data_IF_471417929789
#
_entry.id   IF_471417929789
#
_cell.length_a   1.000
_cell.length_b   1.000
_cell.length_c   1.000
_cell.angle_alpha   90.00
_cell.angle_beta   90.00
_cell.angle_gamma   90.00
#
_symmetry.space_group_name_H-M   'P 1'
#
loop_
_entity.id
_entity.type
_entity.pdbx_description
1 polymer ?
#
# COMPACT_ATOMS: atom_id res chain seq x y z
N UNK A 1 -7.06 -25.34 16.12
CA UNK A 1 -8.26 -25.09 15.12
C UNK A 1 -7.92 -24.36 13.90
N UNK A 2 -7.84 -24.80 12.84
CA UNK A 2 -7.27 -23.96 11.87
C UNK A 2 -8.08 -23.35 11.36
N UNK A 3 -7.50 -21.88 10.80
CA UNK A 3 -8.32 -20.87 10.51
C UNK A 3 -9.41 -20.82 9.44
N UNK A 4 -9.59 -22.14 8.95
CA UNK A 4 -10.52 -22.42 7.81
C UNK A 4 -11.63 -22.96 8.67
N UNK A 5 -11.70 -23.22 9.92
CA UNK A 5 -12.51 -24.09 11.07
C UNK A 5 -13.48 -23.06 12.08
N UNK A 6 -13.50 -21.80 11.57
CA UNK A 6 -14.14 -20.68 12.27
C UNK A 6 -15.55 -20.96 11.80
N UNK A 7 -16.53 -20.90 12.49
CA UNK A 7 -18.02 -20.51 11.73
C UNK A 7 -18.15 -19.47 11.26
N UNK A 8 -17.23 -18.12 11.83
CA UNK A 8 -18.22 -17.25 11.27
C UNK A 8 -17.17 -16.55 10.09
N UNK A 9 -16.14 -17.97 9.29
CA UNK A 9 -15.05 -17.64 7.75
C UNK A 9 -15.91 -18.92 7.37
N UNK A 10 -17.41 -19.43 7.53
CA UNK A 10 -17.52 -19.84 6.61
C UNK A 10 -18.39 -19.68 5.25
N UNK A 11 -18.24 -19.91 3.63
CA UNK A 11 -18.44 -19.32 3.28
C UNK A 11 -17.66 -18.38 2.15
N UNK A 12 -16.62 -17.75 3.37
CA UNK A 12 -15.50 -17.28 2.60
C UNK A 12 -14.29 -17.73 1.84
N UNK A 13 -13.70 -17.28 1.17
CA UNK A 13 -12.77 -17.75 0.59
C UNK A 13 -11.35 -17.68 1.18
N UNK A 14 -10.82 -18.72 1.32
CA UNK A 14 -9.62 -18.83 2.39
C UNK A 14 -8.48 -17.66 2.56
N UNK A 15 -8.10 -17.34 1.57
CA UNK A 15 -7.25 -16.28 1.22
C UNK A 15 -8.31 -15.06 2.21
N UNK A 16 -9.37 -14.87 1.61
CA UNK A 16 -10.14 -13.73 2.82
C UNK A 16 -10.27 -13.83 3.67
N UNK A 17 -10.64 -15.21 4.43
CA UNK A 17 -10.50 -15.72 5.65
C UNK A 17 -8.98 -15.16 6.37
N UNK A 18 -8.23 -15.87 5.87
CA UNK A 18 -6.70 -15.20 6.24
C UNK A 18 -6.36 -13.65 6.85
N UNK A 19 -7.18 -13.24 5.51
CA UNK A 19 -6.96 -11.36 5.40
C UNK A 19 -8.06 -11.01 6.41
N UNK A 20 -8.87 -11.55 6.34
CA UNK A 20 -9.55 -11.07 8.01
C UNK A 20 -9.24 -11.24 9.37
N UNK A 21 -8.15 -12.38 9.05
CA UNK A 21 -7.45 -12.39 10.72
C UNK A 21 -6.35 -11.51 10.61
N UNK A 22 -5.77 -11.40 9.51
CA UNK A 22 -4.63 -10.64 9.26
C UNK A 22 -5.15 -8.71 9.65
N UNK A 23 -6.30 -8.73 9.22
CA UNK A 23 -7.18 -6.91 9.43
C UNK A 23 -7.85 -6.98 10.64
N UNK A 24 -8.32 -7.79 11.19
CA UNK A 24 -8.90 -7.58 12.43
C UNK A 24 -8.95 -8.09 13.88
N UNK A 25 -8.40 -9.40 13.45
CA UNK A 25 -7.57 -10.29 14.63
C UNK A 25 -6.85 -9.79 15.35
N UNK A 26 -5.39 -9.69 14.56
CA UNK A 26 -3.92 -9.00 14.49
C UNK A 26 -3.99 -7.64 14.28
N UNK A 27 -4.57 -7.03 13.33
CA UNK A 27 -3.79 -5.56 13.21
C UNK A 27 -4.75 -4.51 14.40
N UNK A 28 -6.44 -4.98 13.77
CA UNK A 28 -6.98 -4.14 14.92
C UNK A 28 -7.46 -4.65 16.21
N UNK A 29 -6.67 -5.57 16.74
CA UNK A 29 -6.78 -6.05 18.19
C UNK A 29 -5.03 -5.79 18.97
N UNK A 30 -4.36 -5.07 17.81
CA UNK A 30 -3.02 -5.37 18.43
C UNK A 30 -2.39 -7.15 18.54
N UNK A 31 -3.12 -7.70 18.51
CA UNK A 31 -2.41 -9.38 19.07
C UNK A 31 -1.36 -10.14 18.31
N UNK A 32 0.02 -9.84 18.39
CA UNK A 32 0.93 -10.34 18.03
C UNK A 32 0.93 -11.98 18.08
N UNK A 33 0.52 -12.43 18.97
CA UNK A 33 0.20 -13.58 19.21
C UNK A 33 -0.13 -14.69 17.78
N UNK A 34 -0.51 -14.16 16.74
CA UNK A 34 -1.34 -14.69 15.77
C UNK A 34 0.37 -14.74 14.58
N UNK A 35 0.84 -14.29 14.76
CA UNK A 35 1.99 -14.66 14.05
C UNK A 35 2.69 -15.18 13.21
N UNK A 36 2.32 -16.96 14.18
CA UNK A 36 2.50 -18.09 13.75
C UNK A 36 1.66 -18.51 12.69
N UNK A 37 0.40 -18.33 13.03
CA UNK A 37 -0.68 -18.09 12.75
C UNK A 37 -1.28 -18.09 11.00
N UNK A 38 -0.91 -16.71 10.99
CA UNK A 38 -1.13 -15.75 9.46
C UNK A 38 0.39 -15.76 8.89
N UNK A 39 1.58 -16.09 9.88
CA UNK A 39 2.79 -15.93 8.79
C UNK A 39 3.63 -16.77 8.33
N UNK A 40 3.98 -17.45 7.26
CA UNK A 40 5.33 -18.13 7.68
C UNK A 40 6.48 -17.45 8.02
N UNK A 41 7.41 -18.24 8.80
CA UNK A 41 8.58 -17.73 9.21
C UNK A 41 9.32 -16.83 8.71
N UNK A 42 9.41 -16.98 7.49
CA UNK A 42 10.41 -16.05 5.89
C UNK A 42 9.48 -15.34 5.61
N UNK A 43 8.88 -14.91 6.21
CA UNK A 43 7.60 -14.17 5.35
C UNK A 43 8.48 -12.43 5.66
N UNK A 44 8.10 -11.88 4.09
CA UNK A 44 8.72 -10.41 3.91
C UNK A 44 7.94 -9.58 3.65
N UNK A 45 8.42 -8.23 4.42
CA UNK A 45 7.05 -7.10 3.72
C UNK A 45 7.88 -6.07 3.31
N UNK A 46 7.56 -5.75 1.98
CA UNK A 46 8.19 -4.78 1.27
C UNK A 46 7.57 -3.92 0.91
N UNK A 47 8.35 -2.45 2.01
CA UNK A 47 7.84 -1.22 2.28
C UNK A 47 8.23 -0.36 2.55
N UNK A 48 8.33 0.26 1.27
CA UNK A 48 8.91 2.34 1.86
C UNK A 48 10.41 2.26 1.16
N UNK A 49 10.85 0.73 0.25
CA UNK A 49 11.88 0.57 -0.27
C UNK A 49 12.73 -0.36 0.91
N UNK A 50 12.16 -0.90 1.96
CA UNK A 50 12.61 -1.74 3.10
C UNK A 50 12.54 -3.09 3.05
N UNK A 51 13.07 -3.96 2.79
CA UNK A 51 12.51 -5.49 3.19
C UNK A 51 12.77 -6.07 4.81
N UNK A 52 11.45 -5.86 5.70
CA UNK A 52 11.04 -6.84 7.14
C UNK A 52 10.95 -7.16 6.89
N UNK A 53 11.90 -8.54 7.31
CA UNK A 53 11.34 -9.66 7.69
C UNK A 53 10.86 -10.19 9.00
N UNK A 54 9.89 -10.93 8.65
CA UNK A 54 8.93 -11.17 10.22
C UNK A 54 9.51 -10.92 11.89
N UNK A 55 10.38 -12.23 11.67
CA UNK A 55 10.67 -12.00 13.25
C UNK A 55 12.24 -10.97 13.52
N UNK A 56 12.87 -10.69 12.50
CA UNK A 56 13.73 -9.21 12.44
C UNK A 56 13.75 -8.15 12.84
N UNK A 57 12.69 -7.53 11.89
CA UNK A 57 12.49 -6.44 11.61
C UNK A 57 10.80 -6.05 11.85
N UNK A 58 10.08 -6.91 10.75
CA UNK A 58 8.71 -6.47 10.72
C UNK A 58 7.83 -7.11 11.97
N UNK A 59 7.95 -7.74 13.31
CA UNK A 59 7.54 -7.67 14.51
C UNK A 59 8.20 -6.86 15.00
N UNK A 60 9.15 -6.26 15.08
CA UNK A 60 9.74 -5.07 16.18
C UNK A 60 8.99 -3.86 15.73
N UNK A 61 9.56 -3.63 14.16
CA UNK A 61 8.53 -2.18 13.61
C UNK A 61 7.41 -2.26 13.77
N UNK A 62 6.40 -3.18 13.77
CA UNK A 62 4.71 -3.33 14.27
C UNK A 62 4.88 -3.12 15.77
N UNK A 63 5.53 -3.64 16.95
CA UNK A 63 5.63 -2.98 18.01
C UNK A 63 5.82 -1.83 18.41
N UNK A 64 6.54 -1.14 17.85
CA UNK A 64 7.32 0.25 18.21
C UNK A 64 5.76 1.01 17.69
N UNK A 65 5.33 1.02 16.42
CA UNK A 65 3.94 1.16 15.85
C UNK A 65 2.57 1.47 16.74
N UNK A 66 2.64 0.11 17.88
CA UNK A 66 1.20 0.05 17.75
C UNK A 66 1.68 0.19 19.83
N UNK A 67 2.96 0.47 19.92
CA UNK A 67 3.91 1.69 21.33
C UNK A 67 3.19 3.01 21.19
N UNK A 68 3.67 3.45 20.10
CA UNK A 68 3.20 4.90 19.23
C UNK A 68 1.64 5.36 19.37
N UNK A 69 0.79 4.24 18.55
CA UNK A 69 -0.17 4.35 17.92
C UNK A 69 -0.94 3.42 18.86
N UNK A 70 -1.51 3.45 19.98
CA UNK A 70 -2.11 2.10 20.76
C UNK A 70 -3.99 2.19 20.41
N UNK A 71 -3.96 3.10 19.72
CA UNK A 71 -5.64 3.20 19.01
C UNK A 71 -5.47 2.94 17.55
N UNK A 72 -4.20 2.35 17.19
CA UNK A 72 -4.16 2.22 15.62
C UNK A 72 -5.62 1.36 15.05
N UNK A 73 -6.28 1.78 14.15
CA UNK A 73 -7.02 0.82 13.40
C UNK A 73 -7.16 0.72 11.94
N UNK A 74 -7.27 -0.36 11.10
CA UNK A 74 -7.64 -0.37 9.80
C UNK A 74 -8.67 -0.49 9.55
N UNK A 75 -9.17 0.12 8.13
CA UNK A 75 -10.38 0.04 7.29
C UNK A 75 -10.11 -0.81 5.90
N UNK A 76 -10.78 -1.47 5.37
CA UNK A 76 -10.59 -2.28 4.44
C UNK A 76 -11.41 -1.67 3.20
N UNK A 77 -10.76 -0.72 2.22
CA UNK A 77 -11.74 -0.43 1.15
C UNK A 77 -11.87 -1.20 0.14
N UNK A 78 -11.01 -2.23 -0.45
CA UNK A 78 -11.14 -2.89 -1.22
C UNK A 78 -10.69 -4.32 -1.03
N UNK A 79 -10.59 -5.13 -2.01
CA UNK A 79 -10.33 -6.33 -2.42
C UNK A 79 -10.06 -6.83 -3.62
N UNK A 80 -8.66 -7.20 -4.28
CA UNK A 80 -9.08 -7.53 -5.58
C UNK A 80 -8.28 -9.18 -5.66
N UNK A 81 -9.08 -10.19 -5.59
CA UNK A 81 -8.60 -11.34 -5.54
C UNK A 81 -8.72 -12.17 -7.16
N UNK A 82 -7.68 -13.18 -7.09
CA UNK A 82 -7.43 -13.98 -8.52
C UNK A 82 -7.80 -15.56 -8.25
N UNK A 83 -7.82 -15.67 -6.40
CA UNK A 83 -7.61 -17.15 -6.18
C UNK A 83 -6.09 -17.48 -5.58
N UNK A 84 -5.17 -16.75 -6.42
CA UNK A 84 -3.65 -17.12 -5.84
C UNK A 84 -3.14 -15.72 -4.98
N UNK A 85 -3.59 -14.75 -5.96
CA UNK A 85 -2.93 -13.21 -4.99
C UNK A 85 -3.98 -12.64 -4.74
N UNK A 86 -3.76 -11.62 -3.91
CA UNK A 86 -5.04 -10.41 -3.08
C UNK A 86 -4.19 -9.44 -3.15
N UNK A 87 -4.79 -8.05 -3.67
CA UNK A 87 -4.70 -6.86 -3.43
C UNK A 87 -5.65 -6.41 -2.73
N UNK A 88 -4.89 -5.65 -1.42
CA UNK A 88 -5.77 -5.03 -0.60
C UNK A 88 -5.70 -3.20 -0.40
N UNK A 89 -6.74 -2.43 -0.87
CA UNK A 89 -6.76 -1.23 -0.76
C UNK A 89 -7.31 -0.81 0.36
N UNK A 90 -6.72 0.06 1.31
CA UNK A 90 -7.33 0.23 3.01
C UNK A 90 -6.64 1.66 3.58
N UNK A 91 -7.18 1.95 4.65
CA UNK A 91 -6.75 3.07 5.54
C UNK A 91 -6.39 2.75 6.90
N UNK A 92 -5.26 3.62 7.37
CA UNK A 92 -4.92 3.04 9.09
C UNK A 92 -5.66 4.67 9.36
N UNK A 93 -5.69 4.13 10.38
CA UNK A 93 -6.06 5.44 11.35
C UNK A 93 -5.61 5.49 12.65
N UNK A 94 -4.87 6.62 12.98
CA UNK A 94 -4.62 6.76 14.76
C UNK A 94 -4.42 8.25 15.26
N UNK A 95 -4.08 8.23 16.54
CA UNK A 95 -3.90 9.45 17.38
C UNK A 95 -2.22 9.00 17.84
N UNK A 96 -1.38 10.11 16.74
CA UNK A 96 -0.09 9.84 16.89
C UNK A 96 0.79 10.65 17.54
N UNK A 97 2.05 10.67 18.90
CA UNK A 97 2.67 11.25 19.74
C UNK A 97 3.14 12.75 18.27
N UNK A 98 3.05 13.89 19.00
CA UNK A 98 3.35 15.15 17.75
C UNK A 98 5.03 15.40 18.24
N UNK A 99 6.11 16.22 17.51
CA UNK A 99 6.87 17.20 18.24
C UNK A 99 6.36 18.36 19.21
N UNK A 100 6.88 18.41 20.34
CA UNK A 100 6.53 19.44 21.10
C UNK A 100 5.44 18.53 22.41
N UNK A 101 5.37 17.36 22.05
CA UNK A 101 4.37 17.05 23.08
C UNK A 101 2.90 16.88 22.56
N UNK A 102 2.35 16.24 23.39
CA UNK A 102 0.62 15.95 22.87
C UNK A 102 0.64 14.97 21.67
N UNK A 103 -0.61 14.90 21.09
CA UNK A 103 -1.05 13.91 20.08
C UNK A 103 -1.68 14.26 19.09
N UNK A 104 -2.46 13.90 17.78
CA UNK A 104 -3.07 14.41 16.82
C UNK A 104 -3.40 13.56 16.16
N UNK A 105 -4.39 13.13 15.42
CA UNK A 105 -4.92 12.51 14.73
C UNK A 105 -5.08 12.66 13.42
N UNK A 106 -4.48 11.41 12.65
CA UNK A 106 -4.29 11.38 11.48
C UNK A 106 -5.03 9.87 10.73
N UNK A 107 -5.50 9.88 9.38
CA UNK A 107 -5.63 9.01 8.40
C UNK A 107 -4.56 8.82 7.38
N UNK A 108 -4.16 7.66 7.21
CA UNK A 108 -3.46 7.53 5.81
C UNK A 108 -4.07 5.92 5.37
N UNK A 109 -3.80 6.28 3.16
CA UNK A 109 -4.28 5.06 3.24
C UNK A 109 -3.01 3.82 2.49
N UNK A 110 -3.13 3.03 2.16
CA UNK A 110 -2.47 1.82 1.49
C UNK A 110 -2.71 0.94 0.81
N UNK A 111 -1.67 0.55 -0.05
CA UNK A 111 -2.05 -0.57 -0.58
C UNK A 111 -1.19 -1.76 -1.11
N UNK A 112 -1.45 -2.87 -0.89
CA UNK A 112 -0.80 -3.91 -0.76
C UNK A 112 -1.08 -4.88 -1.36
N UNK A 113 -0.44 -5.89 -1.91
CA UNK A 113 -0.07 -6.91 -2.73
C UNK A 113 0.61 -8.40 -2.22
N UNK A 114 -0.32 -9.00 -1.91
CA UNK A 114 -0.16 -10.22 -0.96
C UNK A 114 0.03 -11.76 -1.48
N UNK A 115 0.94 -12.40 -0.93
CA UNK A 115 1.38 -14.06 -1.58
C UNK A 115 1.17 -14.69 -0.48
N UNK A 116 0.65 -16.12 -0.58
CA UNK A 116 0.12 -16.95 0.32
C UNK A 116 0.65 -17.94 -0.78
N UNK A 117 0.40 -19.06 0.76
CA UNK A 117 0.94 -20.84 0.14
C UNK A 117 -0.53 -21.79 0.06
N UNK A 118 -1.61 -21.10 0.59
CA UNK A 118 -2.33 -21.66 0.81
C UNK A 118 -3.08 -21.47 2.18
N UNK A 119 -2.36 -21.53 3.15
CA UNK A 119 -2.41 -21.61 4.73
C UNK A 119 -2.07 -20.17 5.13
N UNK A 120 -0.81 -19.22 5.01
CA UNK A 120 -0.28 -18.37 5.20
C UNK A 120 0.24 -17.55 4.32
N UNK A 121 0.61 -16.15 4.82
CA UNK A 121 1.19 -15.56 4.15
C UNK A 121 2.80 -15.46 3.68
N UNK A 122 3.26 -15.17 2.52
CA UNK A 122 4.72 -15.42 2.16
C UNK A 122 5.15 -14.17 2.00
N UNK A 123 4.93 -13.10 1.61
CA UNK A 123 5.30 -12.02 1.03
C UNK A 123 4.44 -11.00 0.85
N UNK A 124 4.80 -9.91 1.10
CA UNK A 124 3.68 -8.57 0.72
C UNK A 124 4.54 -7.51 -0.03
N UNK A 125 4.27 -7.14 -0.83
CA UNK A 125 4.93 -5.18 -1.24
C UNK A 125 3.77 -4.47 -0.60
N UNK A 126 3.86 -3.62 0.24
CA UNK A 126 2.94 -2.66 0.36
C UNK A 126 3.15 -1.54 0.41
N UNK A 127 2.40 0.36 0.23
CA UNK A 127 2.88 1.20 0.40
C UNK A 127 2.03 1.96 0.89
N UNK A 128 2.26 3.16 1.51
CA UNK A 128 1.33 4.04 2.04
C UNK A 128 1.58 5.27 2.10
N UNK A 129 0.84 6.18 1.88
CA UNK A 129 1.08 7.44 2.31
C UNK A 129 1.32 8.34 3.32
N UNK A 130 2.39 8.11 4.36
CA UNK A 130 3.06 8.51 5.26
C UNK A 130 3.12 10.21 5.18
N UNK A 131 3.63 10.62 3.83
CA UNK A 131 3.42 11.59 3.26
C UNK A 131 2.16 13.08 3.87
N UNK A 132 1.29 12.63 3.62
CA UNK A 132 0.00 12.66 3.86
C UNK A 132 -0.30 12.83 5.43
N UNK A 133 -0.55 11.57 6.16
CA UNK A 133 -0.01 11.27 7.35
C UNK A 133 0.65 12.55 7.89
N UNK A 134 1.85 12.98 7.92
CA UNK A 134 2.77 14.01 8.51
C UNK A 134 2.15 15.35 8.44
N UNK A 135 1.65 15.58 7.30
CA UNK A 135 1.08 16.99 6.77
C UNK A 135 -0.15 16.95 7.93
N UNK A 136 -1.03 16.12 8.32
CA UNK A 136 -2.28 16.09 9.12
C UNK A 136 -1.70 16.01 10.43
N UNK A 137 -0.59 15.47 11.18
CA UNK A 137 0.28 15.47 12.22
C UNK A 137 0.80 17.26 12.36
N UNK A 138 1.29 17.54 11.52
CA UNK A 138 1.66 18.82 11.52
C UNK A 138 0.60 20.20 11.51
N UNK A 139 -0.08 19.77 10.56
CA UNK A 139 -1.30 21.16 10.72
C UNK A 139 -2.13 21.10 11.98
N UNK A 140 -2.04 19.53 12.30
CA UNK A 140 -3.67 19.33 13.38
C UNK A 140 -4.93 18.85 12.66
N UNK A 141 -5.02 18.65 11.33
CA UNK A 141 -6.27 18.64 10.81
C UNK A 141 -6.38 17.63 9.68
N UNK A 142 -7.23 15.98 10.82
CA UNK A 142 -7.14 15.08 9.90
C UNK A 142 -8.09 14.97 8.73
N UNK A 143 -7.56 14.39 7.78
CA UNK A 143 -8.48 14.09 6.39
C UNK A 143 -9.61 13.22 7.08
N UNK A 144 -10.87 13.38 6.19
CA UNK A 144 -11.57 12.50 6.06
C UNK A 144 -11.04 10.76 5.91
N UNK A 145 -12.02 9.53 6.55
CA UNK A 145 -11.82 8.79 5.94
C UNK A 145 -12.52 8.06 5.52
N UNK A 146 -12.07 7.37 4.27
CA UNK A 146 -12.59 6.98 2.96
C UNK A 146 -13.36 5.67 3.49
N UNK A 147 -14.77 6.18 2.84
CA UNK A 147 -16.06 4.92 3.56
C UNK A 147 -15.42 3.77 3.19
N UNK A 148 -15.63 2.50 4.56
CA UNK A 148 -15.30 1.33 3.98
C UNK A 148 -15.81 0.43 2.98
N UNK A 149 -15.89 -0.90 2.41
CA UNK A 149 -16.16 -1.58 2.04
C UNK A 149 -17.13 -2.53 3.07
N UNK A 150 -18.15 -2.79 2.11
CA UNK A 150 -19.80 -3.27 3.14
C UNK A 150 -19.33 -4.22 2.80
N UNK A 151 -18.89 -5.34 3.83
CA UNK A 151 -18.60 -6.51 4.21
C UNK A 151 -17.93 -7.31 3.28
N UNK A 152 -15.96 -6.61 2.99
CA UNK A 152 -15.25 -7.23 1.81
C UNK A 152 -14.87 -8.44 2.20
N UNK A 153 -15.09 -9.29 2.99
CA UNK A 153 -14.99 -10.39 3.76
C UNK A 153 -16.06 -11.57 2.96
N UNK A 154 -17.14 -11.08 2.67
CA UNK A 154 -18.17 -12.04 1.96
C UNK A 154 -18.19 -11.34 0.71
N UNK A 155 -18.44 -10.01 0.39
CA UNK A 155 -18.34 -9.96 -1.29
C UNK A 155 -17.45 -9.82 -1.94
N UNK A 156 -16.53 -10.22 -1.69
CA UNK A 156 -15.33 -10.11 -2.49
C UNK A 156 -14.94 -11.65 -3.16
N UNK A 157 -15.46 -11.68 -4.63
CA UNK A 157 -15.48 -13.15 -5.37
C UNK A 157 -13.93 -13.10 -5.93
N UNK A 158 -13.97 -14.27 -6.45
CA UNK A 158 -12.71 -14.40 -7.36
C UNK A 158 -12.59 -14.22 -8.66
N UNK A 159 -11.60 -13.21 -9.29
CA UNK A 159 -11.85 -12.90 -10.50
C UNK A 159 -10.49 -13.56 -11.39
N UNK A 160 -10.95 -14.50 -12.26
CA UNK A 160 -9.63 -14.99 -12.92
C UNK A 160 -8.53 -14.48 -13.45
N UNK A 161 -7.04 -14.61 -13.61
CA UNK A 161 -6.44 -13.95 -14.01
C UNK A 161 -6.60 -13.45 -15.18
N UNK A 162 -6.09 -12.37 -15.99
CA UNK A 162 -6.06 -11.95 -17.57
C UNK A 162 -4.77 -11.61 -17.76
N UNK A 163 -4.02 -12.41 -19.09
CA UNK A 163 -2.76 -12.26 -19.13
C UNK A 163 -2.39 -11.42 -19.98
N UNK A 164 -3.34 -10.89 -20.63
CA UNK A 164 -3.53 -9.96 -21.79
C UNK A 164 -3.24 -8.45 -20.96
N UNK A 165 -4.46 -8.69 -20.26
CA UNK A 165 -4.93 -7.42 -18.87
C UNK A 165 -3.08 -6.98 -18.31
N UNK A 166 -2.66 -8.21 -17.67
CA UNK A 166 -1.51 -8.11 -17.31
C UNK A 166 -0.23 -7.12 -17.66
N UNK A 167 -0.28 -8.04 -18.91
CA UNK A 167 1.30 -7.50 -20.08
C UNK A 167 0.99 -6.01 -20.65
N UNK A 168 -0.31 -5.69 -20.84
CA UNK A 168 -0.72 -4.38 -21.25
C UNK A 168 -0.25 -3.59 -19.89
N UNK A 169 -0.79 -3.69 -18.80
CA UNK A 169 -0.10 -2.97 -17.56
C UNK A 169 1.72 -3.00 -17.40
N UNK A 170 2.39 -4.03 -17.44
CA UNK A 170 3.59 -4.17 -17.17
C UNK A 170 4.04 -3.04 -18.30
N UNK A 171 3.34 -2.95 -19.81
CA UNK A 171 4.21 -2.34 -20.63
C UNK A 171 4.03 -0.97 -20.96
N UNK A 172 2.48 -0.45 -19.96
CA UNK A 172 2.31 0.84 -19.84
C UNK A 172 3.50 1.19 -18.43
N UNK A 173 3.81 0.67 -17.46
CA UNK A 173 4.46 1.07 -16.43
C UNK A 173 6.10 1.23 -16.30
N UNK A 174 6.68 0.21 -17.15
CA UNK A 174 7.92 0.46 -18.16
C UNK A 174 8.20 1.43 -19.28
N UNK A 175 6.89 2.08 -19.22
CA UNK A 175 7.11 4.01 -20.18
C UNK A 175 7.58 5.12 -18.81
N UNK A 176 7.19 4.71 -17.65
CA UNK A 176 7.74 4.96 -16.57
C UNK A 176 6.82 6.48 -16.08
N UNK A 177 5.61 6.59 -17.03
CA UNK A 177 4.59 7.38 -16.53
C UNK A 177 3.57 6.93 -15.84
N UNK A 178 3.37 6.98 -15.15
CA UNK A 178 2.37 6.75 -14.40
C UNK A 178 0.55 7.16 -14.58
N UNK A 179 1.31 8.83 -15.19
CA UNK A 179 0.21 9.63 -15.69
C UNK A 179 -0.48 9.75 -16.81
N UNK A 180 0.03 8.59 -17.67
CA UNK A 180 -0.27 7.99 -19.11
C UNK A 180 -1.72 7.01 -18.89
N UNK A 181 -2.57 7.94 -18.56
CA UNK A 181 -3.75 6.73 -18.55
C UNK A 181 -5.18 8.33 -18.47
N UNK A 182 -5.96 7.63 -18.65
CA UNK A 182 -7.39 8.42 -18.96
C UNK A 182 -7.68 8.96 -17.90
N UNK A 183 -7.38 8.17 -16.55
CA UNK A 183 -7.82 8.98 -15.09
C UNK A 183 -7.00 8.71 -14.03
N UNK A 184 -6.44 9.56 -13.02
CA UNK A 184 -5.41 9.06 -12.27
C UNK A 184 -5.97 9.82 -10.82
N UNK A 185 -5.69 8.87 -9.65
CA UNK A 185 -5.87 9.01 -8.42
C UNK A 185 -4.91 8.82 -7.64
N UNK A 186 -3.93 10.13 -7.27
CA UNK A 186 -2.96 9.40 -6.33
C UNK A 186 -2.94 9.53 -5.20
N UNK A 187 -3.05 8.89 -4.23
CA UNK A 187 -4.07 9.06 -2.64
C UNK A 187 -2.95 9.88 -1.80
N UNK A 188 -1.41 10.17 -2.16
CA UNK A 188 -0.80 10.75 -1.39
C UNK A 188 -1.18 12.32 -2.04
N UNK A 189 -1.25 12.30 -3.30
CA UNK A 189 -1.55 14.14 -4.03
C UNK A 189 -2.28 14.81 -2.88
N UNK A 190 -1.83 16.44 -2.41
CA UNK A 190 -2.82 17.10 -1.75
C UNK A 190 -3.78 17.54 -2.28
N UNK A 191 -4.78 17.46 -1.57
CA UNK A 191 -6.14 17.52 -1.51
C UNK A 191 -6.27 19.13 -2.89
N UNK A 192 -7.38 18.48 -3.77
CA UNK A 192 -7.31 19.72 -4.83
C UNK A 192 -5.93 20.11 -6.03
N UNK A 193 -4.93 19.46 -5.82
CA UNK A 193 -3.64 20.06 -6.36
C UNK A 193 -4.08 18.77 -7.46
N UNK A 194 -3.54 18.97 -8.95
CA UNK A 194 -3.19 17.64 -9.81
C UNK A 194 -1.72 17.51 -9.89
N UNK A 195 -1.72 15.91 -9.96
CA UNK A 195 -0.41 15.12 -9.65
C UNK A 195 0.98 15.50 -10.57
N UNK A 196 1.74 16.03 -9.63
CA UNK A 196 3.08 15.97 -10.09
C UNK A 196 3.98 15.43 -10.31
N UNK A 197 4.85 15.09 -11.11
CA UNK A 197 5.99 14.31 -11.17
C UNK A 197 6.64 14.33 -10.34
N UNK A 198 8.16 13.79 -9.16
CA UNK A 198 8.67 14.36 -8.23
C UNK A 198 9.98 13.75 -8.63
N UNK A 199 10.07 13.09 -9.71
CA UNK A 199 11.77 12.74 -10.41
C UNK A 199 11.33 12.98 -12.24
N UNK A 200 12.41 12.45 -12.51
CA UNK A 200 12.38 12.11 -14.44
C UNK A 200 12.74 10.82 -14.48
N UNK A 201 11.79 10.07 -14.61
CA UNK A 201 12.03 8.59 -14.47
C UNK A 201 13.51 7.81 -15.98
N UNK A 202 14.32 7.21 -14.91
CA UNK A 202 15.15 6.66 -16.14
C UNK A 202 15.40 5.30 -15.54
N UNK A 203 14.35 4.66 -14.67
CA UNK A 203 14.65 3.41 -15.03
C UNK A 203 13.44 2.62 -13.55
N UNK A 204 13.18 2.08 -13.96
CA UNK A 204 11.81 1.09 -13.86
C UNK A 204 12.26 -0.55 -13.57
N UNK A 205 11.60 -0.80 -12.68
CA UNK A 205 11.25 -2.03 -11.75
C UNK A 205 10.19 -2.63 -11.59
N UNK A 206 9.54 -3.32 -12.34
CA UNK A 206 8.34 -4.07 -11.63
C UNK A 206 8.79 -5.16 -10.92
N UNK A 207 8.38 -4.93 -9.36
CA UNK A 207 8.39 -5.65 -8.81
C UNK A 207 7.67 -6.89 -8.25
N UNK A 208 6.19 -6.47 -8.65
CA UNK A 208 4.74 -7.77 -8.09
C UNK A 208 3.93 -7.04 -8.91
N UNK A 209 3.54 -7.97 -9.75
CA UNK A 209 1.87 -7.33 -10.60
C UNK A 209 0.67 -9.03 -10.94
N UNK A 210 0.03 -8.12 -10.51
CA UNK A 210 -1.10 -9.41 -11.32
C UNK A 210 -2.29 -9.05 -11.57
N UNK A 211 -2.88 -9.91 -12.43
CA UNK A 211 -4.43 -9.61 -12.60
C UNK A 211 -5.44 -10.32 -12.02
N UNK A 212 -6.54 -9.82 -11.90
CA UNK A 212 -8.44 -10.23 -11.68
C UNK A 212 -9.11 -9.25 -12.89
N UNK A 213 -9.19 -10.60 -14.18
CA UNK A 213 -9.75 -9.42 -15.12
C UNK A 213 -9.22 -8.68 -15.12
N UNK A 214 -9.94 -7.50 -15.83
CA UNK A 214 -8.96 -6.17 -16.29
C UNK A 214 -8.60 -5.09 -15.36
N UNK A 215 -8.98 -5.39 -14.16
CA UNK A 215 -8.20 -5.29 -13.15
C UNK A 215 -6.37 -5.81 -13.18
N UNK A 216 -5.79 -4.71 -12.74
CA UNK A 216 -4.11 -5.34 -12.25
C UNK A 216 -3.68 -4.65 -11.18
N UNK A 217 -3.47 -4.81 -9.66
CA UNK A 217 -2.41 -4.31 -9.29
C UNK A 217 -1.42 -4.89 -8.87
N UNK A 218 -0.18 -3.36 -9.19
CA UNK A 218 1.29 -3.46 -9.36
C UNK A 218 1.95 -3.01 -8.12
N UNK A 219 2.98 -3.28 -7.70
CA UNK A 219 4.06 -2.67 -7.73
C UNK A 219 5.29 -2.39 -8.49
N UNK A 220 5.66 -1.06 -8.31
CA UNK A 220 7.10 -0.36 -9.04
C UNK A 220 7.54 0.17 -8.38
N UNK A 221 9.34 0.02 -8.90
CA UNK A 221 10.39 1.25 -8.18
C UNK A 221 10.29 2.07 -9.17
N UNK A 222 10.82 3.16 -9.22
CA UNK A 222 11.25 4.30 -10.16
C UNK A 222 12.09 5.09 -9.78
N UNK A 223 13.35 5.18 -10.63
CA UNK A 223 14.70 5.74 -10.28
C UNK A 223 14.99 6.90 -11.23
N UNK A 224 15.27 7.60 -11.24
CA UNK A 224 15.70 9.00 -11.34
C UNK A 224 16.04 9.90 -10.87
N UNK A 225 16.52 11.43 -11.34
CA UNK A 225 16.89 12.61 -10.95
C UNK A 225 15.49 13.62 -10.19
N UNK A 226 15.42 13.56 -9.21
CA UNK A 226 14.58 14.62 -8.30
C UNK A 226 14.51 15.89 -9.36
N UNK A 227 12.91 15.89 -9.66
CA UNK A 227 12.51 17.78 -9.79
C UNK A 227 11.88 18.31 -9.27
N UNK A 228 12.04 18.21 -8.17
CA UNK A 228 11.65 18.84 -6.95
C UNK A 228 9.69 18.79 -6.56
N UNK A 229 8.85 19.46 -6.09
CA UNK A 229 7.61 19.11 -6.03
C UNK A 229 7.24 18.65 -4.50
N UNK A 230 8.22 18.53 -3.55
CA UNK A 230 7.85 18.10 -2.38
C UNK A 230 7.90 18.91 -1.44
N UNK A 231 7.05 19.36 -0.46
CA UNK A 231 7.47 20.73 0.36
C UNK A 231 8.19 20.40 1.62
N UNK A 232 9.25 21.22 1.92
CA UNK A 232 10.17 20.99 2.67
C UNK A 232 11.64 20.76 2.21
N UNK A 233 11.52 20.11 0.93
CA UNK A 233 12.84 19.64 0.10
C UNK A 233 12.95 21.09 -0.97
N UNK A 234 14.42 21.23 -0.43
CA UNK A 234 15.02 22.72 -1.43
C UNK A 234 15.10 22.37 -2.55
N UNK A 235 14.85 23.53 -3.56
CA UNK A 235 15.91 23.21 -4.96
C UNK A 235 16.85 22.70 -5.29
N UNK A 236 17.62 23.34 -4.31
CA UNK A 236 19.02 22.58 -4.07
C UNK A 236 19.31 21.18 -4.73
N UNK A 237 18.49 20.59 -4.29
CA UNK A 237 18.50 18.75 -4.59
C UNK A 237 18.02 18.71 -6.20
N UNK A 238 17.54 19.10 -6.50
CA UNK A 238 17.19 18.99 -7.91
C UNK A 238 18.46 18.88 -8.80
N UNK A 239 18.16 17.47 -9.52
CA UNK A 239 18.98 16.56 -10.02
C UNK A 239 19.67 15.42 -9.19
N UNK A 240 19.53 15.39 -7.92
CA UNK A 240 20.09 14.48 -7.51
C UNK A 240 18.89 13.29 -7.49
N UNK A 241 20.09 11.87 -7.79
CA UNK A 241 19.10 10.69 -7.64
C UNK A 241 18.60 9.72 -6.73
N UNK A 242 17.15 9.65 -6.87
CA UNK A 242 16.32 9.09 -6.07
C UNK A 242 15.39 8.15 -6.38
N UNK A 243 14.95 7.41 -5.42
CA UNK A 243 14.11 6.06 -5.62
C UNK A 243 12.60 6.17 -5.07
N UNK A 244 11.75 5.71 -5.85
CA UNK A 244 10.29 6.29 -5.51
C UNK A 244 9.46 4.69 -5.70
N UNK A 245 8.77 4.15 -4.67
CA UNK A 245 7.95 3.08 -4.99
C UNK A 245 6.70 3.51 -5.20
N UNK A 246 5.93 2.74 -5.88
CA UNK A 246 4.57 3.00 -6.27
C UNK A 246 3.67 1.60 -6.10
N UNK A 247 2.73 1.51 -5.45
CA UNK A 247 1.89 0.42 -5.25
C UNK A 247 0.59 1.08 -5.76
N UNK A 248 -0.26 0.28 -6.97
CA UNK A 248 -1.61 0.78 -7.07
C UNK A 248 -2.15 -0.69 -7.85
N UNK A 249 -3.53 -0.17 -8.73
CA UNK A 249 -4.03 -0.66 -9.41
C UNK A 249 -4.62 0.18 -10.41
N UNK A 250 -4.37 -0.31 -11.46
CA UNK A 250 -4.78 0.01 -12.82
C UNK A 250 -5.87 -0.99 -13.55
N UNK A 251 -6.70 -0.01 -14.27
CA UNK A 251 -8.06 -0.59 -14.39
C UNK A 251 -7.56 -0.52 -15.98
N UNK A 252 -7.69 -2.15 -17.02
CA UNK A 252 -7.16 -1.60 -18.30
C UNK A 252 -8.75 -1.39 -18.95
N UNK A 253 -8.73 -0.34 -20.08
CA UNK A 253 -10.30 -0.08 -20.52
C UNK A 253 -10.35 -1.68 -21.82
N UNK A 254 -12.07 -0.99 -21.99
CA UNK A 254 -12.56 -2.10 -23.21
C UNK A 254 -11.33 -2.69 -24.20
N UNK A 255 -10.90 -1.97 -24.85
CA UNK A 255 -10.61 -2.21 -25.72
C UNK A 255 -9.01 -3.12 -25.40
N UNK A 256 -8.66 -2.95 -24.16
CA UNK A 256 -7.89 -4.24 -24.28
C UNK A 256 -6.13 -3.41 -24.57
N UNK A 257 -6.55 -2.45 -24.49
CA UNK A 257 -4.92 -1.75 -25.14
C UNK A 257 -4.23 -0.69 -24.44
N UNK A 258 -5.32 0.05 -23.70
CA UNK A 258 -5.12 1.27 -22.71
C UNK A 258 -5.07 1.49 -21.38
N UNK A 259 -4.99 2.12 -20.45
CA UNK A 259 -4.75 2.15 -18.91
C UNK A 259 -6.41 3.00 -18.80
N UNK A 260 -7.90 3.19 -18.59
CA UNK A 260 -8.88 3.65 -18.48
C UNK A 260 -8.34 4.41 -16.92
N UNK A 261 -7.99 4.15 -15.71
CA UNK A 261 -8.17 4.56 -14.70
C UNK A 261 -6.92 4.02 -13.88
N UNK A 262 -6.30 4.79 -13.28
CA UNK A 262 -5.13 4.06 -12.12
C UNK A 262 -5.83 5.07 -11.02
N UNK A 263 -5.30 3.94 -9.82
CA UNK A 263 -5.51 4.70 -8.28
C UNK A 263 -4.56 3.99 -7.72
N UNK A 264 -2.93 4.70 -7.17
CA UNK A 264 -2.16 4.54 -6.37
C UNK A 264 -1.26 5.24 -5.49
N UNK A 265 -0.64 4.38 -4.70
CA UNK A 265 0.16 5.63 -3.38
C UNK A 265 1.98 5.55 -3.95
N UNK A 266 2.46 6.39 -3.88
CA UNK A 266 4.12 7.57 -4.61
C UNK A 266 4.43 7.49 -2.89
N UNK A 267 5.81 6.90 -2.59
CA UNK A 267 6.18 6.96 -1.57
C UNK A 267 7.20 8.23 -1.55
N UNK A 268 6.87 9.02 -1.36
CA UNK A 268 6.95 10.70 -1.33
C UNK A 268 7.89 11.01 0.03
N UNK A 269 7.36 10.76 0.98
CA UNK A 269 8.20 10.34 2.25
C UNK A 269 9.42 9.98 2.58
N UNK A 270 9.52 8.88 1.48
CA UNK A 270 10.86 8.14 1.18
C UNK A 270 11.70 9.20 0.54
N UNK A 271 11.44 9.34 -0.95
CA UNK A 271 11.94 10.57 -1.78
C UNK A 271 12.73 11.80 -0.54
N UNK A 272 11.92 12.03 0.26
CA UNK A 272 11.94 13.57 0.86
C UNK A 272 13.36 13.12 2.33
N UNK A 273 12.84 11.56 2.62
CA UNK A 273 14.46 10.87 3.34
C UNK A 273 15.36 11.05 3.00
N UNK A 274 15.64 10.62 1.47
CA UNK A 274 16.68 10.10 0.82
C UNK A 274 17.27 10.78 0.65
N UNK A 275 16.70 12.63 0.30
CA UNK A 275 17.25 14.08 0.40
C UNK A 275 17.83 14.69 1.36
N UNK A 276 16.84 14.46 1.93
CA UNK A 276 16.73 15.24 3.83
C UNK A 276 17.66 14.54 4.83
N UNK A 277 17.16 13.48 5.06
CA UNK A 277 17.33 12.74 6.41
C UNK A 277 16.04 12.64 7.16
N UNK A 278 15.13 13.40 7.36
CA UNK A 278 13.85 13.31 7.18
C UNK A 278 12.97 11.89 7.32
N UNK A 279 13.31 11.60 8.62
CA UNK A 279 12.68 10.37 8.93
C UNK A 279 10.67 9.90 8.22
N UNK A 280 11.08 8.80 7.28
CA UNK A 280 9.64 8.64 6.71
C UNK A 280 8.10 8.60 7.67
N UNK A 281 8.63 7.85 8.78
CA UNK A 281 7.27 7.94 9.76
C UNK A 281 8.08 8.02 11.16
#
# INVERSE_FOLDING_TARGET
MTLAARPEREGMHPFVALMRTYCIDYTNSHDQTLYDEIMEPDYVVHISGFDLVRDVSYGPAVTDLYSRAPGLGLVVHEFILNGDRLCMRFSEHASMPVPGGGRQLACWRGTGLYKWNGTRLTENYVEQDYLVMQEQLASGVPRALEPPHLDPWMATQVVPADAAAEATVRAWLLKGDIADTAQLVIDDTPVGRPYEPVLDVADVVVNDIFSAGSRVPFHVTLRGPYRGGIADVPDTHKGTEVTLQVAGIADVDASGNGIERVQAITTRAVVRFQLTGAPPI
#
